data_IF_450535903793
#
_entry.id   IF_450535903793
#
_cell.length_a   1.000
_cell.length_b   1.000
_cell.length_c   1.000
_cell.angle_alpha   90.00
_cell.angle_beta   90.00
_cell.angle_gamma   90.00
#
_symmetry.space_group_name_H-M   'P 1'
#
loop_
_entity.id
_entity.type
_entity.pdbx_description
1 polymer ?
#
# COMPACT_ATOMS: atom_id res chain seq x y z
N UNK A 1 -18.66 -16.25 -21.64
CA UNK A 1 -18.81 -14.59 -21.46
C UNK A 1 -18.92 -14.35 -20.18
N UNK A 2 -18.09 -13.34 -19.73
CA UNK A 2 -18.52 -12.18 -18.45
C UNK A 2 -19.52 -11.37 -18.85
N UNK A 3 -20.40 -11.54 -17.80
CA UNK A 3 -21.14 -10.34 -17.50
C UNK A 3 -20.27 -9.39 -16.73
N UNK A 4 -19.52 -8.97 -16.86
CA UNK A 4 -19.02 -7.80 -16.06
C UNK A 4 -19.53 -6.42 -17.05
N UNK A 5 -20.57 -5.62 -16.64
CA UNK A 5 -20.74 -4.54 -16.96
C UNK A 5 -20.20 -3.56 -17.26
N UNK A 6 -18.80 -3.81 -16.71
CA UNK A 6 -17.85 -2.77 -17.08
C UNK A 6 -16.57 -2.93 -18.32
N UNK A 7 -17.20 -3.80 -19.07
CA UNK A 7 -16.49 -4.87 -20.04
C UNK A 7 -16.66 -4.20 -21.07
N UNK A 8 -16.71 -2.65 -21.24
CA UNK A 8 -16.79 -1.73 -22.46
C UNK A 8 -15.12 -0.96 -22.87
N UNK A 9 -14.90 -0.65 -23.83
CA UNK A 9 -13.67 -0.39 -24.44
C UNK A 9 -13.03 0.92 -23.14
N UNK A 10 -14.15 1.74 -23.08
CA UNK A 10 -14.19 2.77 -22.30
C UNK A 10 -13.78 3.14 -20.97
N UNK A 11 -13.94 1.88 -20.17
CA UNK A 11 -13.60 1.76 -18.99
C UNK A 11 -12.13 0.74 -18.58
N UNK A 12 -11.48 0.35 -20.17
CA UNK A 12 -10.51 -0.26 -19.73
C UNK A 12 -8.88 0.52 -19.68
N UNK A 13 -9.28 2.03 -20.00
CA UNK A 13 -8.01 2.76 -19.54
C UNK A 13 -8.18 2.64 -18.32
N UNK A 14 -9.00 2.87 -17.26
CA UNK A 14 -9.40 3.44 -15.61
C UNK A 14 -8.46 1.74 -14.74
N UNK A 15 -8.34 0.64 -15.82
CA UNK A 15 -8.02 -0.64 -15.16
C UNK A 15 -6.36 -1.02 -15.38
N UNK A 16 -5.89 -1.49 -14.30
CA UNK A 16 -4.74 -1.73 -14.93
C UNK A 16 -4.48 -3.30 -15.60
N UNK A 17 -3.83 -3.59 -16.61
CA UNK A 17 -3.88 -5.04 -17.21
C UNK A 17 -2.96 -5.84 -16.61
N UNK A 18 -2.70 -7.01 -16.04
CA UNK A 18 -1.37 -8.09 -16.32
C UNK A 18 -0.39 -7.06 -16.92
N UNK A 19 0.86 -7.11 -16.62
CA UNK A 19 2.20 -5.94 -16.72
C UNK A 19 2.37 -4.42 -16.89
N UNK A 20 0.93 -4.03 -16.60
CA UNK A 20 1.08 -2.72 -17.09
C UNK A 20 1.46 -2.07 -15.26
N UNK A 21 1.99 -2.91 -14.19
CA UNK A 21 2.59 -2.18 -13.27
C UNK A 21 3.80 -3.07 -13.06
N UNK A 22 4.65 -1.66 -13.46
CA UNK A 22 6.07 -1.95 -13.37
C UNK A 22 6.68 -1.55 -12.15
N UNK A 23 7.10 -2.34 -11.27
CA UNK A 23 7.86 -1.81 -9.96
C UNK A 23 9.33 -1.04 -10.31
N UNK A 24 8.84 -0.23 -9.60
CA UNK A 24 10.49 0.53 -9.85
C UNK A 24 11.37 0.47 -8.19
N UNK A 25 12.69 -0.43 -8.82
CA UNK A 25 13.56 -1.01 -7.34
C UNK A 25 14.86 -0.04 -7.89
N UNK A 26 15.02 1.01 -8.43
CA UNK A 26 15.95 1.48 -8.45
C UNK A 26 16.12 2.84 -7.44
N UNK A 27 16.88 2.44 -7.08
CA UNK A 27 17.05 3.69 -5.36
C UNK A 27 16.88 4.60 -5.57
N UNK A 28 17.62 5.36 -7.20
CA UNK A 28 17.95 6.80 -7.57
C UNK A 28 16.61 7.64 -7.98
N UNK A 29 15.91 6.10 -8.91
CA UNK A 29 14.27 6.69 -8.99
C UNK A 29 13.45 6.61 -7.76
N UNK A 30 13.64 5.87 -7.37
CA UNK A 30 12.91 5.74 -5.85
C UNK A 30 12.59 7.53 -5.13
N UNK A 31 13.97 7.50 -5.14
CA UNK A 31 14.10 9.38 -4.41
C UNK A 31 14.05 10.30 -5.61
N UNK A 32 13.92 10.14 -6.27
CA UNK A 32 13.25 10.97 -7.81
C UNK A 32 12.06 11.27 -7.08
N UNK A 33 11.39 10.32 -7.14
CA UNK A 33 9.91 10.15 -7.11
C UNK A 33 9.30 10.47 -5.37
N UNK A 34 10.19 10.09 -4.45
CA UNK A 34 10.09 10.64 -3.02
C UNK A 34 9.76 12.58 -3.16
N UNK A 35 11.03 12.89 -3.31
CA UNK A 35 11.14 14.73 -3.73
C UNK A 35 10.03 14.63 -4.35
N UNK A 36 9.87 14.43 -5.36
CA UNK A 36 8.82 14.48 -6.44
C UNK A 36 7.10 14.66 -6.00
N UNK A 37 6.67 13.94 -5.54
CA UNK A 37 5.73 14.08 -4.82
C UNK A 37 5.48 14.25 -3.17
N UNK A 38 6.45 14.11 -2.63
CA UNK A 38 6.76 14.15 -1.31
C UNK A 38 6.31 13.30 -0.33
N UNK A 39 5.99 12.09 -0.76
CA UNK A 39 5.49 10.64 -0.03
C UNK A 39 6.77 9.82 -0.04
N UNK A 40 6.99 9.76 1.55
CA UNK A 40 8.23 8.70 1.44
C UNK A 40 7.90 7.46 2.08
N UNK A 41 7.98 6.74 1.37
CA UNK A 41 7.66 5.39 1.97
C UNK A 41 7.90 4.92 3.76
N UNK A 42 7.41 4.43 4.30
CA UNK A 42 8.38 3.96 5.63
C UNK A 42 9.19 3.09 5.58
N UNK A 43 10.45 3.12 6.68
CA UNK A 43 11.01 1.54 6.36
C UNK A 43 10.56 0.47 6.86
N UNK A 44 10.94 -0.42 6.05
CA UNK A 44 10.95 -1.79 5.40
C UNK A 44 10.02 -2.31 6.57
N UNK A 45 10.57 -2.55 7.70
CA UNK A 45 10.25 -3.31 9.17
C UNK A 45 8.68 -2.37 9.31
N UNK A 46 8.84 -0.94 9.58
CA UNK A 46 7.43 -0.73 9.45
C UNK A 46 6.15 -0.81 8.80
N UNK A 47 6.53 -0.86 7.40
CA UNK A 47 5.68 -0.89 6.30
C UNK A 47 5.21 -2.31 6.44
N UNK A 48 6.21 -3.77 6.60
CA UNK A 48 5.79 -5.22 6.88
C UNK A 48 4.56 -5.23 8.17
N UNK A 49 5.38 -4.42 9.33
CA UNK A 49 3.91 -4.74 10.42
C UNK A 49 3.23 -3.98 9.90
N UNK A 50 2.35 -2.82 9.63
CA UNK A 50 1.41 -2.17 8.71
C UNK A 50 0.37 -3.29 7.95
N UNK A 51 0.94 -3.88 7.04
CA UNK A 51 0.62 -4.63 6.22
C UNK A 51 -0.04 -5.97 6.71
N UNK A 52 0.69 -6.35 7.62
CA UNK A 52 0.24 -7.49 8.61
C UNK A 52 -0.62 -7.52 9.07
N UNK A 53 -0.80 -6.24 9.75
CA UNK A 53 -1.52 -5.86 10.67
C UNK A 53 -3.18 -5.58 10.16
N UNK A 54 -3.21 -4.54 9.21
CA UNK A 54 -4.05 -4.06 8.09
C UNK A 54 -4.82 -5.54 7.41
N UNK A 55 -3.92 -6.33 6.85
CA UNK A 55 -4.51 -7.71 7.18
C UNK A 55 -5.20 -8.66 7.28
N UNK A 56 -4.70 -8.26 8.60
CA UNK A 56 -5.58 -9.45 9.75
C UNK A 56 -6.71 -8.56 10.14
N UNK A 57 -6.70 -6.93 10.10
CA UNK A 57 -7.67 -6.18 10.94
C UNK A 57 -9.11 -6.65 9.75
N UNK A 58 -8.46 -6.43 8.11
CA UNK A 58 -9.71 -6.37 7.33
C UNK A 58 -10.37 -7.83 7.32
N UNK A 59 -9.75 -8.56 7.34
CA UNK A 59 -10.26 -10.03 7.44
C UNK A 59 -11.19 -10.35 8.50
N UNK A 60 -10.82 -10.12 9.46
CA UNK A 60 -12.29 -9.72 10.40
C UNK A 60 -13.28 -8.57 10.37
N UNK A 61 -13.31 -7.68 9.14
CA UNK A 61 -14.27 -6.59 9.29
C UNK A 61 -13.93 -5.40 10.14
N UNK A 62 -12.86 -5.40 10.55
CA UNK A 62 -12.14 -4.03 11.13
C UNK A 62 -12.17 -2.97 10.69
N UNK A 63 -12.57 -1.44 10.94
CA UNK A 63 -11.95 -0.44 10.14
C UNK A 63 -10.04 -0.63 10.13
N UNK A 64 -9.81 -0.24 8.67
CA UNK A 64 -8.49 -0.23 8.80
C UNK A 64 -7.87 1.26 8.45
N UNK A 65 -7.06 1.84 8.92
CA UNK A 65 -6.27 3.05 8.47
C UNK A 65 -4.67 2.80 8.44
N UNK A 66 -4.12 3.11 7.62
CA UNK A 66 -2.58 2.93 7.69
C UNK A 66 -1.85 3.89 7.91
N UNK A 67 -2.28 5.24 8.35
CA UNK A 67 -1.87 6.16 9.22
C UNK A 67 -2.19 5.57 11.21
N UNK A 68 -3.19 5.01 11.26
CA UNK A 68 -3.35 4.50 12.91
C UNK A 68 -2.57 3.67 13.10
N UNK A 69 -2.47 2.27 12.06
CA UNK A 69 -1.74 1.60 12.19
C UNK A 69 0.29 2.03 12.54
N UNK A 70 0.46 2.87 11.92
CA UNK A 70 1.89 3.42 12.29
C UNK A 70 1.78 4.40 13.33
N UNK A 71 0.78 5.10 13.99
CA UNK A 71 1.06 5.57 15.22
C UNK A 71 1.34 4.41 16.16
N UNK A 72 0.24 3.37 15.96
CA UNK A 72 0.20 2.22 16.42
C UNK A 72 2.07 1.51 16.66
N UNK A 73 2.15 1.29 15.96
CA UNK A 73 3.46 0.84 15.55
C UNK A 73 4.74 1.83 16.10
N UNK A 74 4.42 3.15 16.03
CA UNK A 74 5.61 3.26 17.11
C UNK A 74 5.43 3.78 18.62
N UNK A 75 3.93 3.64 19.06
CA UNK A 75 3.85 3.29 20.27
C UNK A 75 4.16 2.08 20.91
N UNK A 76 4.03 1.08 20.03
CA UNK A 76 4.97 -0.25 20.39
C UNK A 76 6.02 -0.46 20.26
N UNK A 77 6.70 -0.09 19.43
CA UNK A 77 8.04 0.22 19.25
C UNK A 77 8.77 1.21 20.75
N UNK A 78 8.32 1.85 21.27
CA UNK A 78 8.67 3.36 22.22
C UNK A 78 8.39 2.16 23.68
N UNK A 79 7.56 1.22 23.53
CA UNK A 79 7.13 0.53 24.83
C UNK A 79 8.14 -0.72 24.79
N UNK A 80 8.68 -1.21 23.82
CA UNK A 80 9.68 -2.28 23.47
C UNK A 80 9.10 -3.63 23.30
N UNK A 81 7.44 -3.50 22.94
CA UNK A 81 6.84 -4.81 22.87
C UNK A 81 6.39 -5.39 21.27
N UNK A 82 7.47 -4.62 20.05
CA UNK A 82 8.09 -4.74 19.05
C UNK A 82 9.47 -4.73 18.88
#
# INVERSE_FOLDING_TARGET
MSSNPFDDEEYDRFVFHPGDLIEVTDPEEVASLCEKTGIYPYPEEKQAWISEEGKARYRQGLPVSTFDLADEYDRLKAQGKL
#
